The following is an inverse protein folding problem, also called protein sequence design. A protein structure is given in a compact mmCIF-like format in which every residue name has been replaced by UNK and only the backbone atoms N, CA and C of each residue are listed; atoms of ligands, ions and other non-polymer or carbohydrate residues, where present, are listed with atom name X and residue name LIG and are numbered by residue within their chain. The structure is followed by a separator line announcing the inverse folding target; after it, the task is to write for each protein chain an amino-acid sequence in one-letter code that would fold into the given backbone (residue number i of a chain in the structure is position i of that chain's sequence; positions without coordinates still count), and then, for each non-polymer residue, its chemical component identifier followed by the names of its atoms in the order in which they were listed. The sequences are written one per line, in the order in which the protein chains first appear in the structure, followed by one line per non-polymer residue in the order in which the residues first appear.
data_IF_503956119285
#
_entry.id   IF_503956119285
#
_cell.length_a   1.000
_cell.length_b   1.000
_cell.length_c   1.000
_cell.angle_alpha   90.00
_cell.angle_beta   90.00
_cell.angle_gamma   90.00
#
_symmetry.space_group_name_H-M   'P 1'
#
loop_
_entity.id
_entity.type
_entity.pdbx_description
1 polymer ?
#
# COMPACT_ATOMS: atom_id res chain seq x y z
N UNK A 1 14.66 -21.58 -18.09
CA UNK A 1 14.27 -21.68 -17.94
C UNK A 1 13.94 -21.32 -17.09
N UNK A 2 13.97 -20.89 -17.17
CA UNK A 2 13.85 -21.13 -16.79
C UNK A 2 13.86 -21.08 -15.86
N UNK A 3 13.71 -21.25 -16.10
CA UNK A 3 13.50 -21.48 -14.80
C UNK A 3 12.89 -20.43 -13.88
N UNK A 4 12.85 -19.73 -14.67
CA UNK A 4 12.15 -18.55 -14.07
C UNK A 4 10.57 -18.70 -14.25
N UNK A 5 9.80 -19.20 -13.22
CA UNK A 5 8.63 -19.03 -13.55
C UNK A 5 8.00 -17.30 -13.36
N UNK A 6 6.65 -16.70 -13.82
CA UNK A 6 6.30 -15.67 -13.84
C UNK A 6 6.02 -15.15 -12.15
N UNK A 7 6.02 -15.97 -11.22
CA UNK A 7 5.85 -15.91 -10.03
C UNK A 7 7.37 -15.40 -9.62
N UNK A 8 7.94 -16.35 -9.36
CA UNK A 8 9.55 -16.35 -9.06
C UNK A 8 9.89 -14.80 -9.07
N UNK A 9 9.89 -14.69 -10.21
CA UNK A 9 10.34 -12.93 -11.35
C UNK A 9 9.40 -11.73 -10.27
N UNK A 10 8.21 -11.92 -10.17
CA UNK A 10 7.87 -11.39 -9.20
C UNK A 10 8.42 -10.83 -8.38
N UNK A 11 8.34 -12.05 -7.81
CA UNK A 11 8.69 -12.08 -6.11
C UNK A 11 10.65 -11.41 -5.80
N UNK A 12 10.94 -11.60 -7.27
CA UNK A 12 12.17 -11.11 -7.23
C UNK A 12 12.62 -9.81 -7.11
N UNK A 13 11.38 -8.83 -7.58
CA UNK A 13 11.78 -7.72 -7.68
C UNK A 13 11.83 -6.52 -6.55
N UNK A 14 12.97 -6.17 -6.57
CA UNK A 14 13.40 -5.39 -5.29
C UNK A 14 12.20 -4.68 -4.90
N UNK A 15 12.38 -4.49 -3.42
CA UNK A 15 11.69 -3.32 -2.59
C UNK A 15 12.81 -2.66 -1.68
N UNK A 16 12.64 -1.76 -2.43
CA UNK A 16 13.51 -0.48 -1.68
C UNK A 16 13.14 0.23 -0.50
N UNK A 17 11.88 0.71 -0.69
CA UNK A 17 10.86 1.34 0.40
C UNK A 17 9.54 0.92 0.44
N UNK A 18 9.12 0.32 2.08
CA UNK A 18 7.69 -0.11 2.42
C UNK A 18 7.05 1.08 3.34
N UNK A 19 6.31 1.04 3.01
CA UNK A 19 5.26 2.34 3.67
C UNK A 19 4.37 1.29 4.15
N UNK A 20 3.69 1.04 5.56
CA UNK A 20 3.05 0.80 6.46
C UNK A 20 2.02 1.47 7.04
N UNK A 21 0.55 1.38 6.72
CA UNK A 21 -0.41 2.09 6.98
C UNK A 21 -1.19 1.32 8.13
N UNK A 22 -0.92 1.59 9.35
CA UNK A 22 -1.48 0.50 10.23
C UNK A 22 -3.70 1.64 10.65
N UNK A 23 -4.09 0.43 9.84
CA UNK A 23 -5.69 1.06 10.15
C UNK A 23 -6.60 -0.17 10.85
N UNK A 24 -7.76 0.79 11.23
CA UNK A 24 -8.65 0.35 12.18
C UNK A 24 -9.66 0.30 11.64
N UNK A 25 -10.93 -0.80 11.05
CA UNK A 25 -12.02 -0.98 10.37
C UNK A 25 -13.27 -1.53 11.39
N UNK A 26 -14.59 -1.00 10.87
CA UNK A 26 -15.53 -1.24 11.55
C UNK A 26 -15.79 -2.53 10.96
N UNK A 27 -16.35 -3.83 11.15
CA UNK A 27 -17.07 -4.51 10.58
C UNK A 27 -17.73 -4.17 9.83
N UNK A 28 -19.12 -3.54 9.74
CA UNK A 28 -19.51 -3.80 8.75
C UNK A 28 -19.34 -2.25 7.50
N UNK A 29 -18.20 -1.81 7.70
CA UNK A 29 -17.55 -0.68 6.87
C UNK A 29 -16.52 -1.82 5.86
N UNK A 30 -16.03 -2.80 6.47
CA UNK A 30 -15.32 -3.57 5.74
C UNK A 30 -14.96 -3.98 3.53
N UNK A 31 -16.52 -4.11 3.99
CA UNK A 31 -16.61 -4.15 2.87
C UNK A 31 -16.91 -3.04 1.39
N UNK A 32 -17.20 -1.90 2.62
CA UNK A 32 -16.55 -0.47 1.66
C UNK A 32 -15.35 0.08 1.57
N UNK A 33 -14.63 -0.71 2.08
CA UNK A 33 -12.99 -0.93 1.99
C UNK A 33 -12.63 -1.71 1.12
N UNK A 34 -12.77 -2.65 0.61
CA UNK A 34 -12.36 -3.74 0.10
C UNK A 34 -13.35 -3.15 -0.99
N UNK A 35 -13.77 -2.39 -1.59
CA UNK A 35 -14.54 -1.56 -2.65
C UNK A 35 -13.72 -1.05 -3.26
N UNK A 36 -13.21 0.07 -2.00
CA UNK A 36 -12.73 1.37 -2.49
C UNK A 36 -11.08 0.95 -3.00
N UNK A 37 -10.48 -0.23 -2.21
CA UNK A 37 -9.28 -0.44 -2.71
C UNK A 37 -9.30 -1.05 -4.00
N UNK A 38 -10.65 -1.88 -4.57
CA UNK A 38 -10.49 -2.36 -5.71
C UNK A 38 -10.33 -1.38 -7.05
N UNK A 39 -11.40 -0.08 -6.78
CA UNK A 39 -10.97 0.71 -7.64
C UNK A 39 -9.73 1.93 -7.41
N UNK A 40 -8.98 2.04 -6.17
CA UNK A 40 -7.92 2.81 -5.79
C UNK A 40 -6.89 2.11 -6.25
N UNK A 41 -6.20 0.92 -6.11
CA UNK A 41 -5.03 0.11 -6.19
C UNK A 41 -4.77 -0.16 -7.88
N UNK A 42 -5.71 0.41 -8.69
CA UNK A 42 -4.93 0.25 -10.01
C UNK A 42 -4.17 1.82 -10.00
N UNK A 43 -4.97 3.40 -9.26
CA UNK A 43 -4.33 4.33 -9.81
C UNK A 43 -3.38 4.49 -8.91
N UNK A 44 -2.94 3.65 -7.70
CA UNK A 44 -1.40 3.51 -6.67
C UNK A 44 -0.65 2.99 -7.71
N UNK A 45 -0.94 2.15 -8.33
CA UNK A 45 -0.07 0.88 -8.78
C UNK A 45 0.34 1.38 -10.32
N UNK A 46 -0.33 2.70 -10.97
CA UNK A 46 -0.56 3.02 -12.50
C UNK A 46 1.35 3.57 -12.65
N UNK A 47 2.00 4.24 -12.09
CA UNK A 47 3.36 4.84 -12.33
C UNK A 47 4.07 3.40 -12.43
N UNK A 48 4.22 2.08 -12.04
CA UNK A 48 5.12 1.18 -11.97
C UNK A 48 5.95 1.73 -10.87
N UNK A 49 6.55 0.29 -10.47
CA UNK A 49 7.32 0.44 -9.38
C UNK A 49 6.72 0.54 -7.56
N UNK A 50 5.40 0.36 -7.60
CA UNK A 50 4.36 0.53 -6.33
C UNK A 50 3.37 -0.79 -6.11
N UNK A 51 3.32 -1.28 -5.01
CA UNK A 51 2.66 -2.58 -5.24
C UNK A 51 1.86 -2.40 -3.98
N UNK A 52 0.51 -2.30 -3.29
CA UNK A 52 -0.13 -2.02 -2.98
C UNK A 52 -0.77 -3.68 -2.31
N UNK A 53 -0.71 -4.30 -1.08
CA UNK A 53 -0.99 -5.06 -0.09
C UNK A 53 -2.19 -5.01 0.95
N UNK A 54 -3.18 -5.79 1.55
CA UNK A 54 -3.74 -5.55 2.57
C UNK A 54 -4.05 -6.63 3.47
N UNK A 55 -3.21 -6.56 4.74
CA UNK A 55 -2.94 -7.61 5.40
C UNK A 55 -3.96 -7.82 6.72
N UNK A 56 -4.28 -8.88 6.98
CA UNK A 56 -5.10 -8.45 8.08
C UNK A 56 -3.79 -8.94 9.31
N UNK A 57 -4.52 -8.67 10.97
CA UNK A 57 -4.14 -8.76 11.71
C UNK A 57 -4.55 -9.92 12.38
N UNK A 58 -4.50 -10.94 12.57
CA UNK A 58 -5.01 -12.53 12.58
C UNK A 58 -5.49 -12.00 13.95
N UNK A 59 -4.79 -11.43 15.20
CA UNK A 59 -4.76 -11.82 16.47
C UNK A 59 -5.86 -10.64 16.94
N UNK A 60 -6.15 -9.05 16.23
CA UNK A 60 -6.50 -8.21 16.41
C UNK A 60 -8.15 -7.74 15.60
N UNK A 61 -8.78 -8.62 15.79
CA UNK A 61 -9.80 -8.08 14.23
C UNK A 61 -10.23 -6.79 14.47
N UNK A 62 -10.58 -6.21 13.33
CA UNK A 62 -10.66 -5.00 12.64
C UNK A 62 -9.30 -4.70 12.50
N UNK A 63 -8.31 -4.79 13.03
CA UNK A 63 -6.95 -4.32 12.71
C UNK A 63 -6.31 -4.83 11.11
N UNK A 64 -5.58 -3.76 10.15
CA UNK A 64 -4.95 -4.35 9.41
C UNK A 64 -3.64 -3.52 8.77
N UNK A 65 -2.94 -3.78 7.64
CA UNK A 65 -1.94 -3.34 7.26
C UNK A 65 -2.33 -3.26 5.85
N UNK A 66 -2.09 -1.74 5.39
CA UNK A 66 -1.78 -1.69 4.21
C UNK A 66 -0.39 -1.01 3.85
N UNK A 67 0.01 -2.05 2.96
CA UNK A 67 1.28 -2.00 2.83
C UNK A 67 1.70 -1.72 1.68
N UNK A 68 2.58 -0.90 1.23
CA UNK A 68 2.92 0.00 -0.10
C UNK A 68 4.28 -0.09 -0.20
N UNK A 69 4.83 -1.22 -1.30
CA UNK A 69 5.80 -1.43 -1.54
C UNK A 69 6.59 -0.89 -2.83
N UNK A 70 7.41 0.02 -2.96
CA UNK A 70 7.91 0.78 -3.78
C UNK A 70 9.64 -0.13 -4.00
N UNK A 71 9.83 -0.56 -5.65
CA UNK A 71 10.79 -0.91 -5.57
C UNK A 71 11.92 -0.08 -6.01
N UNK A 72 12.22 1.44 -5.24
CA UNK A 72 13.50 2.48 -5.05
C UNK A 72 13.26 3.72 -4.76
N UNK A 73 13.82 4.33 -3.77
CA UNK A 73 13.71 5.18 -3.51
C UNK A 73 13.30 6.82 -4.59
N UNK A 74 13.71 6.33 -5.94
CA UNK A 74 12.90 7.06 -6.80
C UNK A 74 11.29 7.27 -6.73
N UNK A 75 11.13 5.66 -6.64
CA UNK A 75 8.98 5.49 -7.14
C UNK A 75 8.42 6.20 -5.59
N UNK A 76 9.42 5.89 -4.87
CA UNK A 76 8.52 6.40 -3.45
C UNK A 76 8.65 7.86 -3.38
N UNK A 77 9.41 8.68 -3.51
CA UNK A 77 9.42 10.38 -4.00
C UNK A 77 8.65 10.43 -5.00
N UNK A 78 8.10 9.64 -6.02
CA UNK A 78 6.89 10.29 -6.75
C UNK A 78 5.66 10.06 -6.50
N UNK A 79 5.55 9.06 -5.51
CA UNK A 79 4.27 8.85 -5.27
C UNK A 79 4.19 9.97 -4.03
N UNK A 80 5.19 9.67 -2.89
CA UNK A 80 4.75 11.33 -2.00
C UNK A 80 4.30 12.73 -2.76
N UNK A 81 5.22 12.40 -3.36
CA UNK A 81 4.70 13.84 -4.66
C UNK A 81 3.66 13.95 -4.62
N UNK A 82 3.02 13.04 -5.57
CA UNK A 82 1.15 12.70 -5.73
C UNK A 82 0.71 12.85 -4.42
N UNK A 83 0.64 12.69 -3.58
CA UNK A 83 -0.08 12.28 -2.38
C UNK A 83 0.04 13.64 -1.75
N UNK A 84 1.04 14.46 -1.75
CA UNK A 84 1.00 15.94 -1.83
C UNK A 84 0.29 17.08 -2.94
N UNK A 85 0.56 16.85 -3.74
CA UNK A 85 0.01 18.05 -5.04
C UNK A 85 -1.14 17.72 -5.91
N UNK A 86 -1.51 15.63 -5.93
CA UNK A 86 -2.23 15.39 -6.92
C UNK A 86 -3.91 15.45 -6.50
N UNK A 87 -4.09 15.93 -7.23
CA UNK A 87 -5.85 16.69 -6.64
C UNK A 87 -6.69 14.56 -6.92
N UNK A 88 -6.63 13.98 -7.63
CA UNK A 88 -7.44 12.72 -7.57
C UNK A 88 -6.62 12.17 -6.40
N UNK A 89 -5.45 12.08 -6.43
CA UNK A 89 -4.93 10.98 -5.12
C UNK A 89 -5.09 11.91 -3.76
N UNK A 90 -5.42 12.77 -3.60
CA UNK A 90 -6.20 13.51 -2.43
C UNK A 90 -7.57 13.42 -2.68
N UNK A 91 -8.17 13.22 -3.14
CA UNK A 91 -9.37 12.94 -3.22
C UNK A 91 -9.29 11.20 -2.92
N UNK A 92 -8.91 10.68 -3.33
CA UNK A 92 -8.73 9.04 -3.29
C UNK A 92 -8.55 8.73 -1.42
N UNK A 93 -7.81 9.64 -0.70
CA UNK A 93 -7.38 9.17 0.64
C UNK A 93 -7.96 10.38 1.21
N UNK A 94 -8.79 11.68 1.14
CA UNK A 94 -10.14 11.66 1.83
C UNK A 94 -10.80 10.88 1.90
N UNK A 95 -11.67 10.00 0.71
CA UNK A 95 -12.82 9.01 0.78
C UNK A 95 -11.99 7.61 1.60
N UNK A 96 -10.83 7.52 1.61
CA UNK A 96 -10.17 6.13 2.22
C UNK A 96 -10.05 6.99 3.57
N UNK A 97 -9.76 7.59 4.20
CA UNK A 97 -9.84 8.11 5.75
C UNK A 97 -10.86 8.44 6.56
N UNK A 98 -12.01 7.98 5.40
CA UNK A 98 -13.78 8.54 5.83
C UNK A 98 -14.47 7.15 6.31
N UNK A 99 -12.94 5.71 5.81
CA UNK A 99 -13.99 4.45 6.07
C UNK A 99 -13.33 3.57 7.40
N UNK A 100 -12.02 4.41 7.86
CA UNK A 100 -11.49 3.95 8.61
C UNK A 100 -11.77 4.83 10.24
N UNK A 101 -11.92 3.79 11.24
CA UNK A 101 -12.36 4.12 12.74
C UNK A 101 -11.63 5.38 13.24
N UNK A 102 -10.28 5.54 12.79
CA UNK A 102 -9.30 6.55 13.97
C UNK A 102 -7.97 6.96 12.57
N UNK A 103 -7.58 7.89 12.78
CA UNK A 103 -6.42 8.21 12.17
C UNK A 103 -5.41 6.99 11.69
N UNK A 104 -4.90 6.54 10.21
CA UNK A 104 -3.95 5.38 10.73
C UNK A 104 -2.76 5.83 10.96
N UNK A 105 -1.90 4.94 11.75
CA UNK A 105 -0.55 5.13 12.09
C UNK A 105 0.43 4.58 10.51
N UNK A 106 1.45 5.61 10.65
CA UNK A 106 2.32 5.67 9.07
C UNK A 106 3.62 5.27 9.66
N UNK A 107 4.23 4.04 9.13
CA UNK A 107 5.51 3.77 9.10
C UNK A 107 6.34 3.42 8.15
N UNK A 108 7.43 4.09 7.91
CA UNK A 108 8.14 4.14 6.58
C UNK A 108 9.52 3.43 6.93
N UNK A 109 9.91 1.83 5.98
CA UNK A 109 10.87 0.79 6.61
C UNK A 109 11.66 1.05 5.30
N UNK A 110 13.00 1.47 5.15
CA UNK A 110 14.01 0.83 3.89
C UNK A 110 15.03 -0.16 3.98
N UNK A 111 15.07 -0.73 3.06
CA UNK A 111 15.63 -1.91 2.93
C UNK A 111 16.91 -1.86 3.22
N UNK A 112 17.47 -2.17 4.32
CA UNK A 112 19.23 -2.47 4.55
C UNK A 112 19.96 -3.85 4.22
N UNK A 113 21.62 -3.70 3.55
CA UNK A 113 22.28 -4.97 3.35
C UNK A 113 22.53 -5.50 4.47
N UNK A 114 22.73 -6.84 4.19
CA UNK A 114 23.36 -7.71 5.39
C UNK A 114 24.36 -8.05 5.03
N UNK A 115 24.83 -8.30 3.63
CA UNK A 115 26.00 -8.62 2.79
C UNK A 115 27.25 -8.75 3.43
#
# INVERSE_FOLDING_TARGET
AEGKSPTLAGMDSPVGVVLDLEISVSEPRLAELLAFLRRAVPFYEEPGGIRVTLLRDEQRPGRYIERVEYSDESAFEFDQRRVAEDEHMKALLAEWRGLLREPPVVRVYRSTSFA
#
